data_IF_664516232085
#
_entry.id   IF_664516232085
#
_cell.length_a   1.000
_cell.length_b   1.000
_cell.length_c   1.000
_cell.angle_alpha   90.00
_cell.angle_beta   90.00
_cell.angle_gamma   90.00
#
_symmetry.space_group_name_H-M   'P 1'
#
loop_
_entity.id
_entity.type
_entity.pdbx_description
1 polymer ?
#
# COMPACT_ATOMS: atom_id res chain seq x y z
N UNK A 1 34.03 2.43 38.73
CA UNK A 1 32.85 2.00 38.98
C UNK A 1 31.69 2.36 38.61
N UNK A 2 30.80 2.50 37.76
CA UNK A 2 30.70 1.33 37.04
C UNK A 2 29.25 1.99 35.67
N UNK A 3 29.47 2.08 34.50
CA UNK A 3 28.63 2.55 33.60
C UNK A 3 27.15 1.43 33.56
N UNK A 4 26.14 1.58 33.38
CA UNK A 4 25.01 1.12 33.10
C UNK A 4 24.16 2.11 31.91
N UNK A 5 24.80 1.87 30.66
CA UNK A 5 23.97 2.19 29.49
C UNK A 5 22.83 1.42 29.70
N UNK A 6 21.64 3.06 29.61
CA UNK A 6 20.20 2.66 28.59
C UNK A 6 21.19 3.22 27.31
N UNK A 7 21.38 1.40 26.26
CA UNK A 7 21.04 1.12 25.18
C UNK A 7 19.94 1.79 24.39
N UNK A 8 18.91 2.55 23.82
CA UNK A 8 18.67 2.86 23.49
C UNK A 8 18.39 2.12 21.66
N UNK A 9 18.28 1.10 21.76
CA UNK A 9 17.75 0.11 20.93
C UNK A 9 17.61 1.28 19.68
N UNK A 10 18.10 1.42 18.88
CA UNK A 10 17.99 1.67 17.34
C UNK A 10 17.40 1.10 16.45
N UNK A 11 16.17 1.60 16.21
CA UNK A 11 15.01 0.98 15.13
C UNK A 11 16.19 0.95 13.92
N UNK A 12 16.51 -0.19 13.29
CA UNK A 12 17.59 -0.55 11.79
C UNK A 12 16.59 0.16 11.07
N UNK A 13 17.75 0.75 10.09
CA UNK A 13 17.06 1.28 8.70
C UNK A 13 16.45 0.20 8.09
N UNK A 14 15.41 0.00 8.13
CA UNK A 14 14.42 -1.28 7.46
C UNK A 14 13.55 -1.75 8.26
N UNK A 15 11.86 -1.51 7.19
CA UNK A 15 10.53 -1.99 8.10
C UNK A 15 9.99 -1.24 9.09
N UNK A 16 9.61 -0.19 8.99
CA UNK A 16 8.54 0.95 9.66
C UNK A 16 7.59 0.28 8.21
N UNK A 17 7.17 -0.87 8.36
CA UNK A 17 6.24 -1.28 7.98
C UNK A 17 4.98 -0.42 9.12
N UNK A 18 4.04 0.70 8.21
CA UNK A 18 3.06 1.28 9.32
C UNK A 18 1.83 -0.18 9.64
N UNK A 19 1.24 0.39 10.72
CA UNK A 19 0.24 -0.44 11.69
C UNK A 19 -0.25 -0.65 10.65
N UNK A 20 -0.87 -0.06 10.09
CA UNK A 20 -2.01 -0.25 9.28
C UNK A 20 -1.47 -1.17 8.04
N UNK A 21 -0.23 -1.42 7.57
CA UNK A 21 0.17 -2.25 6.10
C UNK A 21 0.68 -3.47 7.34
N UNK A 22 1.02 -3.49 8.91
CA UNK A 22 0.80 -4.85 9.43
C UNK A 22 -0.24 -5.45 9.80
N UNK A 23 -0.88 -4.60 9.74
CA UNK A 23 -2.55 -5.02 10.34
C UNK A 23 -2.98 -5.73 9.05
N UNK A 24 -2.38 -5.19 7.39
CA UNK A 24 -3.18 -5.34 6.32
C UNK A 24 -2.07 -6.87 5.82
N UNK A 25 -1.14 -7.17 6.42
CA UNK A 25 -0.09 -8.31 6.05
C UNK A 25 -0.61 -9.26 7.11
N UNK A 26 -0.75 -9.15 8.34
CA UNK A 26 -1.65 -10.10 8.95
C UNK A 26 -2.73 -10.65 8.76
N UNK A 27 -3.99 -9.84 8.35
CA UNK A 27 -5.55 -9.47 7.60
C UNK A 27 -5.27 -10.74 6.16
N UNK A 28 -4.49 -9.88 5.43
CA UNK A 28 -3.84 -11.22 4.52
C UNK A 28 -3.42 -12.61 4.89
N UNK A 29 -3.09 -13.02 5.95
CA UNK A 29 -2.18 -13.86 5.88
C UNK A 29 -3.53 -14.94 6.67
N UNK A 30 -3.99 -14.17 7.48
CA UNK A 30 -5.38 -14.74 8.01
C UNK A 30 -6.15 -15.41 7.42
N UNK A 31 -6.78 -14.67 5.95
CA UNK A 31 -7.49 -14.85 4.84
C UNK A 31 -6.71 -15.90 4.58
N UNK A 32 -5.17 -15.91 3.48
CA UNK A 32 -4.53 -17.53 3.28
C UNK A 32 -4.93 -18.40 4.23
N UNK A 33 -4.99 -18.35 5.24
CA UNK A 33 -4.98 -19.72 6.26
C UNK A 33 -5.98 -20.15 6.32
N UNK A 34 -7.17 -19.28 6.92
CA UNK A 34 -8.87 -19.55 6.21
C UNK A 34 -9.02 -20.56 5.05
N UNK A 35 -8.28 -20.61 3.73
CA UNK A 35 -8.37 -21.51 2.83
C UNK A 35 -7.90 -22.32 3.20
N UNK A 36 -6.81 -22.97 3.62
CA UNK A 36 -6.05 -24.08 4.00
C UNK A 36 -7.29 -25.15 4.88
N UNK A 37 -7.96 -24.55 5.89
CA UNK A 37 -8.49 -25.61 6.90
C UNK A 37 -10.56 -25.99 6.33
N UNK A 38 -10.59 -25.14 4.85
CA UNK A 38 -12.07 -25.72 4.09
C UNK A 38 -11.87 -26.66 3.29
N UNK A 39 -10.35 -27.50 3.15
CA UNK A 39 -10.03 -28.68 2.64
C UNK A 39 -10.70 -29.91 3.03
N UNK A 40 -11.37 -30.44 3.94
CA UNK A 40 -11.58 -31.28 4.58
C UNK A 40 -12.59 -31.72 4.84
N UNK A 41 -13.22 -32.59 3.63
CA UNK A 41 -14.17 -33.23 3.18
C UNK A 41 -15.92 -32.96 3.62
N UNK A 42 -16.10 -32.65 2.34
CA UNK A 42 -17.50 -33.03 2.21
C UNK A 42 -18.04 -32.82 0.99
N UNK A 43 -17.89 -34.27 0.18
CA UNK A 43 -18.03 -34.74 -1.35
C UNK A 43 -18.65 -33.82 -2.55
N UNK A 44 -18.01 -33.28 -3.09
CA UNK A 44 -18.08 -32.70 -4.61
C UNK A 44 -17.48 -34.17 -5.69
N UNK A 45 -18.58 -34.51 -5.98
CA UNK A 45 -18.41 -35.78 -6.80
C UNK A 45 -18.47 -35.61 -8.39
N UNK A 46 -17.53 -35.34 -8.45
CA UNK A 46 -16.81 -34.49 -10.04
C UNK A 46 -17.81 -35.72 -11.05
N UNK A 47 -18.90 -36.15 -11.65
CA UNK A 47 -19.26 -36.57 -12.96
C UNK A 47 -17.83 -35.91 -14.04
N UNK A 48 -17.46 -36.43 -14.56
CA UNK A 48 -16.55 -36.71 -15.52
C UNK A 48 -17.42 -36.34 -16.76
N UNK A 49 -17.08 -34.98 -16.87
CA UNK A 49 -17.04 -34.34 -18.61
C UNK A 49 -16.01 -34.15 -18.73
N UNK A 50 -15.64 -34.78 -19.37
CA UNK A 50 -14.21 -34.55 -20.45
C UNK A 50 -13.96 -33.03 -21.30
N UNK A 51 -13.66 -32.24 -19.94
CA UNK A 51 -13.45 -30.75 -20.77
C UNK A 51 -11.69 -30.91 -21.48
N UNK A 52 -11.52 -30.72 -22.73
CA UNK A 52 -10.22 -30.80 -23.30
C UNK A 52 -9.67 -29.84 -22.73
N UNK A 53 -8.25 -30.15 -22.13
CA UNK A 53 -7.09 -29.67 -21.96
C UNK A 53 -6.58 -29.34 -22.61
N UNK A 54 -6.74 -27.93 -23.38
CA UNK A 54 -6.21 -26.83 -24.32
C UNK A 54 -4.67 -26.44 -23.89
N UNK A 55 -3.73 -26.65 -24.27
CA UNK A 55 -2.43 -26.08 -24.20
C UNK A 55 -2.48 -24.38 -23.88
N UNK A 56 -2.22 -24.44 -22.40
CA UNK A 56 -2.26 -23.16 -21.44
C UNK A 56 -1.51 -22.27 -22.82
N UNK A 57 -2.37 -21.44 -23.55
CA UNK A 57 -2.01 -20.25 -24.61
C UNK A 57 -2.90 -18.82 -24.09
N UNK A 58 -2.50 -17.99 -24.80
CA UNK A 58 -3.37 -16.58 -25.25
C UNK A 58 -4.96 -16.84 -25.38
N UNK A 59 -4.88 -18.22 -26.18
CA UNK A 59 -6.71 -18.24 -26.41
C UNK A 59 -7.23 -19.15 -25.52
N UNK A 60 -6.65 -20.06 -24.68
CA UNK A 60 -7.23 -20.53 -23.37
C UNK A 60 -7.74 -19.97 -22.41
N UNK A 61 -7.00 -18.35 -22.03
CA UNK A 61 -7.08 -17.80 -21.28
C UNK A 61 -8.35 -16.75 -21.22
N UNK A 62 -8.33 -16.23 -22.58
CA UNK A 62 -9.74 -15.32 -23.15
C UNK A 62 -10.70 -16.44 -23.23
N UNK A 63 -10.92 -17.28 -23.73
CA UNK A 63 -11.97 -18.33 -23.54
C UNK A 63 -12.65 -18.80 -21.99
N UNK A 64 -11.84 -18.94 -20.90
CA UNK A 64 -11.60 -18.96 -19.28
C UNK A 64 -12.37 -17.90 -19.03
N UNK A 65 -11.39 -16.56 -19.01
CA UNK A 65 -11.93 -15.36 -18.66
C UNK A 65 -13.69 -15.20 -19.44
N UNK A 66 -14.01 -15.23 -20.21
CA UNK A 66 -15.69 -14.99 -20.74
C UNK A 66 -16.49 -15.95 -20.14
N UNK A 67 -15.92 -17.48 -20.22
CA UNK A 67 -16.97 -18.21 -19.36
C UNK A 67 -16.97 -18.00 -17.78
N UNK A 68 -16.18 -17.67 -17.10
CA UNK A 68 -16.12 -16.89 -15.57
C UNK A 68 -17.08 -15.66 -15.76
N UNK A 69 -17.04 -14.87 -16.65
CA UNK A 69 -17.48 -13.70 -16.54
C UNK A 69 -19.03 -13.98 -17.29
N UNK A 70 -19.42 -14.90 -17.81
CA UNK A 70 -20.91 -15.49 -17.80
C UNK A 70 -21.72 -15.75 -16.77
N UNK A 71 -21.14 -16.66 -15.56
CA UNK A 71 -21.26 -17.56 -14.27
C UNK A 71 -21.24 -17.13 -12.87
N UNK A 72 -20.10 -16.29 -13.24
CA UNK A 72 -19.80 -15.30 -11.90
C UNK A 72 -19.30 -13.91 -12.01
N UNK A 73 -19.84 -13.43 -12.44
CA UNK A 73 -19.34 -12.06 -12.50
C UNK A 73 -18.79 -10.89 -11.53
N UNK A 74 -19.33 -11.32 -10.47
CA UNK A 74 -19.23 -10.36 -9.48
C UNK A 74 -18.00 -10.90 -8.61
N UNK A 75 -17.68 -12.11 -9.01
CA UNK A 75 -15.74 -12.91 -8.42
C UNK A 75 -14.57 -12.88 -9.34
N UNK A 76 -15.10 -12.21 -10.62
CA UNK A 76 -14.12 -11.28 -11.44
C UNK A 76 -14.12 -9.76 -11.31
N UNK A 77 -15.44 -9.26 -10.99
CA UNK A 77 -15.35 -7.98 -11.18
C UNK A 77 -14.14 -7.60 -9.06
N UNK A 78 -15.01 -8.12 -8.78
CA UNK A 78 -14.18 -8.00 -7.01
C UNK A 78 -12.14 -8.60 -7.57
N UNK A 79 -11.95 -9.35 -7.97
CA UNK A 79 -10.59 -9.64 -8.36
C UNK A 79 -10.21 -8.87 -9.19
N UNK A 80 -10.38 -8.07 -10.21
CA UNK A 80 -10.12 -6.84 -11.44
C UNK A 80 -10.03 -5.66 -10.59
N UNK A 81 -10.84 -5.46 -9.39
CA UNK A 81 -10.91 -4.18 -8.56
C UNK A 81 -10.13 -4.02 -7.42
N UNK A 82 -9.81 -5.34 -6.88
CA UNK A 82 -8.77 -5.82 -5.71
C UNK A 82 -7.16 -5.41 -6.39
N UNK A 83 -7.29 -5.96 -7.67
CA UNK A 83 -5.78 -6.50 -8.20
C UNK A 83 -5.43 -4.77 -8.67
N UNK A 84 -6.69 -4.03 -9.64
CA UNK A 84 -5.75 -2.50 -9.33
C UNK A 84 -6.05 -1.78 -9.04
N UNK A 85 -6.79 -1.77 -7.14
CA UNK A 85 -5.98 -1.35 -6.07
C UNK A 85 -4.50 -1.48 -5.78
N UNK A 86 -3.99 -2.29 -5.59
CA UNK A 86 -3.14 -2.66 -5.58
C UNK A 86 -1.93 -2.16 -7.13
N UNK A 87 -2.05 -2.39 -7.88
CA UNK A 87 -1.46 -1.74 -8.81
C UNK A 87 -1.02 -0.45 -9.07
N UNK A 88 -2.70 0.28 -9.07
CA UNK A 88 -2.18 1.46 -9.54
C UNK A 88 -1.63 2.62 -8.60
N UNK A 89 -1.48 2.71 -7.34
CA UNK A 89 -0.72 3.80 -6.07
C UNK A 89 0.50 3.64 -6.48
N UNK A 90 1.11 2.18 -7.41
CA UNK A 90 2.63 2.08 -7.55
C UNK A 90 2.76 2.43 -9.18
N UNK A 91 1.91 2.13 -10.12
CA UNK A 91 1.92 3.46 -11.07
C UNK A 91 1.61 4.86 -11.49
N UNK A 92 0.91 5.20 -10.35
CA UNK A 92 0.06 6.73 -10.46
C UNK A 92 1.39 8.15 -9.74
N UNK A 93 1.92 8.99 -10.79
CA UNK A 93 2.80 9.48 -10.13
C UNK A 93 1.79 10.54 -9.10
N UNK A 94 0.26 10.63 -9.40
CA UNK A 94 -0.54 11.23 -8.27
C UNK A 94 -0.31 11.05 -6.86
N UNK A 95 0.26 9.96 -6.32
CA UNK A 95 0.54 9.65 -4.73
C UNK A 95 0.97 10.63 -4.31
N UNK A 96 1.99 11.02 -4.77
CA UNK A 96 3.26 11.81 -4.22
C UNK A 96 2.84 12.99 -3.87
N UNK A 97 2.07 13.90 -4.23
CA UNK A 97 0.80 15.01 -4.09
C UNK A 97 0.10 14.40 -2.82
N UNK A 98 -0.46 13.09 -2.63
CA UNK A 98 -1.30 13.21 -1.68
C UNK A 98 -0.67 12.96 -0.37
N UNK A 99 0.61 12.50 -0.42
CA UNK A 99 2.00 12.57 0.73
C UNK A 99 2.57 13.59 0.77
N UNK A 100 2.73 14.71 -0.23
CA UNK A 100 2.87 15.58 0.27
C UNK A 100 2.25 16.48 0.89
N UNK A 101 0.43 16.91 0.46
CA UNK A 101 -0.38 17.40 1.09
C UNK A 101 -0.53 17.04 2.70
N UNK A 102 -0.29 15.64 2.88
CA UNK A 102 -0.63 15.55 4.56
C UNK A 102 0.75 16.14 5.28
N UNK A 103 1.98 15.95 4.54
CA UNK A 103 2.88 16.68 4.98
C UNK A 103 3.18 18.30 5.52
N UNK A 104 2.33 18.77 4.34
CA UNK A 104 1.86 20.34 4.59
C UNK A 104 0.79 21.07 5.14
N UNK A 105 0.30 20.14 5.81
CA UNK A 105 -0.74 20.53 6.81
C UNK A 105 -0.48 20.39 8.46
N UNK A 106 -0.08 21.71 8.65
CA UNK A 106 0.00 21.85 10.11
C UNK A 106 -0.93 21.69 10.70
N UNK A 107 -0.77 20.37 11.66
CA UNK A 107 -1.82 20.02 12.73
C UNK A 107 -1.21 20.39 14.09
N UNK A 108 0.32 20.79 14.40
CA UNK A 108 0.88 20.81 15.59
C UNK A 108 1.41 22.33 15.38
N UNK A 109 1.26 23.33 16.08
CA UNK A 109 2.06 24.48 15.81
C UNK A 109 3.59 24.53 15.84
N UNK A 110 4.21 25.19 15.10
CA UNK A 110 5.10 25.19 14.45
C UNK A 110 5.95 25.83 15.57
N UNK A 111 7.06 25.01 16.82
CA UNK A 111 7.96 25.75 17.03
C UNK A 111 9.15 26.43 16.30
N UNK A 112 9.12 27.78 16.65
CA UNK A 112 10.77 28.27 16.33
C UNK A 112 12.06 28.23 16.77
N UNK A 113 12.65 28.06 15.91
CA UNK A 113 14.17 27.44 15.89
C UNK A 113 15.11 28.63 16.76
N UNK A 114 15.76 28.50 17.83
CA UNK A 114 16.49 29.26 18.69
C UNK A 114 17.79 29.66 17.63
N UNK A 115 17.95 31.03 16.98
CA UNK A 115 19.07 31.44 15.97
C UNK A 115 20.40 31.48 16.39
N UNK A 116 21.47 30.85 16.05
CA UNK A 116 22.47 30.39 15.83
C UNK A 116 23.52 31.27 15.22
N UNK A 117 22.98 31.79 14.29
CA UNK A 117 23.53 32.73 13.04
C UNK A 117 24.15 32.18 12.20
N UNK A 118 24.09 30.97 12.00
CA UNK A 118 24.30 30.09 10.90
C UNK A 118 23.47 28.87 10.29
N UNK A 119 22.32 29.81 9.62
CA UNK A 119 21.03 28.58 9.53
C UNK A 119 20.80 29.36 8.22
N UNK A 120 21.03 29.41 6.88
CA UNK A 120 20.62 30.15 5.11
C UNK A 120 19.68 29.26 5.23
N UNK A 121 18.74 28.06 5.70
CA UNK A 121 17.54 27.04 5.11
C UNK A 121 16.17 27.19 6.11
N UNK A 122 16.49 28.30 6.90
CA UNK A 122 15.68 28.37 7.83
C UNK A 122 15.04 29.62 7.55
N UNK A 123 13.86 30.27 7.42
CA UNK A 123 13.20 31.23 7.53
C UNK A 123 13.66 32.27 8.91
N UNK A 124 13.99 33.09 8.68
CA UNK A 124 13.24 34.03 9.66
C UNK A 124 11.46 34.91 9.66
N UNK A 125 11.16 35.26 8.84
CA UNK A 125 10.01 35.46 8.53
C UNK A 125 8.82 34.06 7.66
N UNK A 126 7.74 34.34 7.81
CA UNK A 126 6.82 33.86 7.25
C UNK A 126 6.81 33.61 5.61
N UNK A 127 7.08 34.91 5.03
CA UNK A 127 7.06 35.76 3.77
C UNK A 127 8.18 35.28 3.25
N UNK A 128 9.04 35.19 3.84
CA UNK A 128 10.34 35.33 2.96
C UNK A 128 10.69 34.27 2.21
N UNK A 129 11.74 34.05 1.34
CA UNK A 129 11.63 33.03 -0.04
C UNK A 129 12.04 31.70 0.47
N UNK A 130 12.73 31.82 1.70
CA UNK A 130 13.28 31.09 1.83
C UNK A 130 11.98 29.63 2.69
N UNK A 131 12.28 28.69 2.27
CA UNK A 131 11.19 27.55 3.28
C UNK A 131 10.13 26.81 1.87
N UNK A 132 9.58 25.51 2.57
CA UNK A 132 8.90 24.95 1.71
C UNK A 132 7.42 26.11 1.65
N UNK A 133 7.48 26.14 0.02
CA UNK A 133 6.48 27.28 -0.84
C UNK A 133 4.79 25.77 -1.23
N UNK A 134 4.03 26.86 -0.74
CA UNK A 134 3.12 25.54 -1.87
C UNK A 134 2.39 26.09 -2.65
N UNK A 135 3.35 26.50 -4.04
CA UNK A 135 2.69 26.84 -5.03
C UNK A 135 2.25 25.78 -5.98
N UNK A 136 3.52 24.56 -5.75
CA UNK A 136 2.63 23.07 -6.50
C UNK A 136 1.17 23.06 -6.43
N UNK A 137 1.04 23.05 -5.06
CA UNK A 137 -0.55 22.54 -4.49
C UNK A 137 -1.71 23.57 -4.89
N UNK A 138 -1.15 24.81 -5.40
CA UNK A 138 -1.92 25.86 -5.52
C UNK A 138 -2.20 26.06 -7.03
N UNK A 139 -1.55 25.26 -7.92
CA UNK A 139 -1.17 24.65 -9.19
C UNK A 139 -2.07 23.69 -9.42
N UNK A 140 -2.41 22.48 -8.28
CA UNK A 140 -2.86 21.65 -9.20
C UNK A 140 -4.51 21.79 -9.44
#
# INVERSE_FOLDING_TARGET
MSTRGLRLRRPCPGTTTPRVLRALAAAAAAAVAETKMAGSKCGFRQRAGMVPRTPVGARGIAAFLRNVWAKEPVIVASLTIGGLAIILPALSPYIKYSIMINEATPYNYPVPLRDDGNMPDVPSHPQDPQGPSLEWLKKL
#
